data_IF_348348849903
#
_entry.id   IF_348348849903
#
_cell.length_a   1.000
_cell.length_b   1.000
_cell.length_c   1.000
_cell.angle_alpha   90.00
_cell.angle_beta   90.00
_cell.angle_gamma   90.00
#
_symmetry.space_group_name_H-M   'P 1'
#
loop_
_entity.id
_entity.type
_entity.pdbx_description
1 polymer ?
#
# COMPACT_ATOMS: atom_id res chain seq x y z
N UNK A 1 -18.71 -6.10 8.22
CA UNK A 1 -17.48 -6.21 8.01
C UNK A 1 -17.24 -5.94 6.69
N UNK A 2 -16.26 -4.59 6.48
CA UNK A 2 -16.25 -4.41 5.11
C UNK A 2 -14.53 -5.16 4.52
N UNK A 3 -14.11 -4.71 3.32
CA UNK A 3 -13.29 -5.55 2.62
C UNK A 3 -12.28 -4.70 3.41
N UNK A 4 -11.87 -3.64 3.51
CA UNK A 4 -11.14 -3.07 4.33
C UNK A 4 -10.96 -3.49 5.51
N UNK A 5 -11.86 -3.49 5.75
CA UNK A 5 -11.80 -4.84 7.44
C UNK A 5 -11.22 -6.06 7.31
N UNK A 6 -11.59 -6.71 6.80
CA UNK A 6 -10.80 -8.10 6.70
C UNK A 6 -9.36 -7.88 6.27
N UNK A 7 -8.86 -6.64 5.20
CA UNK A 7 -7.44 -6.46 4.31
C UNK A 7 -6.98 -6.50 5.98
N UNK A 8 -7.33 -5.60 6.70
CA UNK A 8 -6.43 -5.24 8.22
C UNK A 8 -6.57 -6.42 8.82
N UNK A 9 -7.90 -7.45 8.79
CA UNK A 9 -7.52 -8.44 9.59
C UNK A 9 -6.09 -9.13 9.45
N UNK A 10 -6.63 -9.52 8.17
CA UNK A 10 -5.24 -10.24 7.19
C UNK A 10 -3.64 -10.11 7.29
N UNK A 11 -3.64 -8.52 7.44
CA UNK A 11 -2.59 -8.08 7.46
C UNK A 11 -1.50 -8.40 8.52
N UNK A 12 -2.16 -9.03 9.46
CA UNK A 12 -1.73 -9.55 10.81
C UNK A 12 -0.51 -10.80 10.18
N UNK A 13 0.75 -10.96 10.47
CA UNK A 13 1.65 -11.76 9.79
C UNK A 13 1.71 -11.65 8.30
N UNK A 14 1.55 -10.48 7.35
CA UNK A 14 2.07 -10.49 5.85
C UNK A 14 2.17 -9.18 6.04
N UNK A 15 2.86 -8.63 4.91
CA UNK A 15 3.50 -7.04 4.71
C UNK A 15 2.08 -6.35 3.89
N UNK A 16 1.16 -6.97 3.32
CA UNK A 16 0.25 -6.34 2.62
C UNK A 16 -1.31 -7.59 2.77
N UNK A 17 -2.10 -7.18 2.46
CA UNK A 17 -3.02 -7.97 2.33
C UNK A 17 -4.36 -6.65 1.59
N UNK A 18 -5.38 -7.75 0.41
CA UNK A 18 -5.75 -7.33 -0.32
C UNK A 18 -6.89 -7.99 -0.10
N UNK A 19 -8.26 -6.93 -0.38
CA UNK A 19 -9.59 -7.74 -0.35
C UNK A 19 -10.60 -7.40 -1.67
N UNK A 20 -11.33 -7.97 -2.05
CA UNK A 20 -12.50 -7.53 -2.81
C UNK A 20 -13.82 -8.54 -2.58
N UNK A 21 -14.78 -8.79 -2.02
CA UNK A 21 -15.69 -9.46 -1.78
C UNK A 21 -15.34 -10.68 -1.65
N UNK A 22 -15.45 -12.26 -2.31
CA UNK A 22 -14.84 -13.20 -1.44
C UNK A 22 -13.23 -13.60 -2.10
N UNK A 23 -12.53 -12.44 -2.97
CA UNK A 23 -11.53 -12.45 -3.36
C UNK A 23 -9.93 -11.73 -2.36
N UNK A 24 -9.11 -12.73 -2.41
CA UNK A 24 -8.26 -12.02 -1.09
C UNK A 24 -6.79 -12.24 -1.80
N UNK A 25 -5.88 -11.16 -1.23
CA UNK A 25 -4.38 -11.59 -2.10
C UNK A 25 -3.94 -11.52 -0.70
N UNK A 26 -2.12 -11.75 -0.13
CA UNK A 26 -1.71 -11.26 0.70
C UNK A 26 -0.40 -11.27 -0.30
N UNK A 27 0.74 -10.35 0.55
CA UNK A 27 1.81 -10.77 0.49
C UNK A 27 2.70 -10.74 1.79
N UNK A 28 3.92 -11.54 1.46
CA UNK A 28 4.91 -11.60 2.97
C UNK A 28 6.28 -10.20 2.41
N UNK A 29 6.43 -10.65 1.18
CA UNK A 29 7.76 -9.22 1.07
C UNK A 29 8.03 -7.89 1.08
N UNK A 30 8.78 -7.38 1.32
CA UNK A 30 8.65 -6.14 1.21
C UNK A 30 8.75 -4.54 0.39
N UNK A 31 8.45 -3.75 1.02
CA UNK A 31 8.01 -2.32 -0.31
C UNK A 31 7.05 -2.66 -1.33
N UNK A 32 7.31 -2.47 -2.85
CA UNK A 32 6.80 -2.81 -3.92
C UNK A 32 6.80 -4.29 -4.55
N UNK A 33 7.12 -5.34 -4.09
CA UNK A 33 7.37 -6.29 -4.77
C UNK A 33 6.34 -7.18 -4.50
N UNK A 34 5.23 -7.08 -3.60
CA UNK A 34 3.89 -7.77 -3.63
C UNK A 34 2.79 -6.92 -4.80
N UNK A 35 2.86 -5.91 -4.54
CA UNK A 35 2.24 -4.81 -5.79
C UNK A 35 2.83 -5.21 -7.11
N UNK A 36 4.19 -5.62 -6.95
CA UNK A 36 4.71 -5.31 -8.46
C UNK A 36 4.61 -6.97 -8.75
N UNK A 37 4.32 -8.13 -7.87
CA UNK A 37 4.28 -9.03 -8.36
C UNK A 37 2.74 -9.66 -9.41
N UNK A 38 1.60 -8.44 -7.98
CA UNK A 38 0.14 -8.81 -8.34
C UNK A 38 0.00 -8.44 -9.51
N UNK A 39 0.58 -7.34 -10.17
CA UNK A 39 0.47 -6.52 -11.40
C UNK A 39 1.46 -7.18 -12.34
N UNK A 40 2.15 -7.79 -12.44
CA UNK A 40 3.02 -8.57 -13.36
C UNK A 40 2.05 -10.23 -13.68
N UNK A 41 1.47 -10.39 -13.00
CA UNK A 41 0.76 -11.88 -13.38
C UNK A 41 -0.57 -11.34 -13.40
N UNK A 42 -1.07 -10.03 -14.01
CA UNK A 42 -2.29 -9.72 -15.05
C UNK A 42 -3.27 -10.13 -13.80
N UNK A 43 -3.13 -9.77 -12.47
CA UNK A 43 -4.58 -9.95 -11.86
C UNK A 43 -5.48 -8.77 -11.66
N UNK A 44 -6.69 -8.64 -11.94
CA UNK A 44 -7.55 -7.55 -12.05
C UNK A 44 -7.52 -6.60 -10.57
N UNK A 45 -7.09 -6.25 -9.96
CA UNK A 45 -7.28 -5.01 -8.61
C UNK A 45 -7.75 -3.84 -8.82
N UNK A 46 -8.51 -3.99 -9.77
CA UNK A 46 -9.59 -2.73 -9.59
C UNK A 46 -10.66 -2.91 -8.52
N UNK A 47 -10.85 -1.47 -8.27
CA UNK A 47 -11.91 -1.91 -6.78
C UNK A 47 -11.75 -2.96 -5.56
N UNK A 48 -10.46 -3.09 -5.70
CA UNK A 48 -9.92 -3.84 -4.36
C UNK A 48 -9.54 -2.93 -3.39
N UNK A 49 -9.49 -3.20 -2.13
CA UNK A 49 -9.76 -2.64 -0.70
C UNK A 49 -8.05 -3.23 -0.47
N UNK A 50 -7.06 -2.09 0.07
CA UNK A 50 -5.91 -2.73 0.30
C UNK A 50 -5.56 -2.26 1.74
N UNK A 51 -4.65 -3.03 2.38
CA UNK A 51 -4.03 -2.55 3.48
C UNK A 51 -2.23 -3.15 3.57
N UNK A 52 -1.97 -2.15 4.03
CA UNK A 52 -0.16 -2.44 4.06
C UNK A 52 0.18 -1.86 5.29
N UNK A 53 1.30 -2.22 5.55
CA UNK A 53 2.59 -1.79 7.22
C UNK A 53 3.22 -1.08 6.48
N UNK A 54 3.68 -0.19 5.47
CA UNK A 54 4.40 0.35 4.88
C UNK A 54 3.91 1.05 3.36
N UNK A 55 3.84 2.11 3.48
CA UNK A 55 3.12 2.62 2.41
C UNK A 55 3.82 4.21 1.55
N UNK A 56 4.54 3.93 0.88
CA UNK A 56 5.96 5.49 0.35
C UNK A 56 5.10 5.73 -0.50
N UNK A 57 5.77 7.03 -1.58
CA UNK A 57 4.94 7.37 -2.47
C UNK A 57 5.22 5.90 -3.87
N UNK A 58 6.20 5.60 -4.05
CA UNK A 58 6.17 4.79 -5.07
C UNK A 58 5.00 3.49 -4.66
N UNK A 59 4.53 2.94 -3.53
CA UNK A 59 3.62 1.91 -3.39
C UNK A 59 2.15 2.64 -3.69
N UNK A 60 2.21 4.15 -3.45
CA UNK A 60 1.02 4.85 -3.80
C UNK A 60 1.00 4.94 -5.06
N UNK A 61 1.95 5.53 -5.52
CA UNK A 61 1.47 5.11 -7.49
C UNK A 61 0.67 3.65 -7.66
N UNK A 62 1.50 3.04 -7.50
CA UNK A 62 1.23 1.46 -7.69
C UNK A 62 -0.03 1.21 -7.26
N UNK A 63 -0.54 1.96 -6.30
CA UNK A 63 -2.13 1.43 -6.29
C UNK A 63 -3.00 2.21 -6.90
N UNK A 64 -2.69 3.51 -7.39
CA UNK A 64 -3.18 4.62 -8.35
C UNK A 64 -3.12 3.78 -9.81
N UNK A 65 -2.10 2.97 -10.31
CA UNK A 65 -2.08 2.52 -11.42
C UNK A 65 -2.83 1.17 -11.27
N UNK A 66 -3.14 0.50 -10.14
CA UNK A 66 -4.31 -0.81 -10.02
C UNK A 66 -5.18 -0.26 -9.84
N UNK A 67 -5.79 0.71 -9.86
CA UNK A 67 -6.95 1.26 -9.43
C UNK A 67 -7.71 0.81 -8.36
N UNK A 68 -6.87 0.84 -7.25
CA UNK A 68 -7.22 0.42 -5.73
C UNK A 68 -8.57 1.01 -5.32
N UNK A 69 -9.35 0.53 -4.79
CA UNK A 69 -10.90 1.47 -4.20
C UNK A 69 -10.39 2.18 -2.99
N UNK A 70 -10.01 1.54 -2.13
CA UNK A 70 -9.45 2.31 -1.00
C UNK A 70 -8.41 1.52 0.17
N UNK A 71 -7.22 2.50 0.69
CA UNK A 71 -6.35 1.81 1.47
C UNK A 71 -6.34 2.50 2.83
N UNK A 72 -5.32 0.94 3.39
CA UNK A 72 -5.16 1.74 4.90
C UNK A 72 -3.81 1.42 5.22
N UNK A 73 -3.06 2.13 6.07
CA UNK A 73 -1.61 1.79 5.95
C UNK A 73 -1.54 1.93 7.41
N UNK A 74 -0.50 1.05 7.93
CA UNK A 74 0.39 1.12 9.41
C UNK A 74 1.12 2.39 9.21
N UNK A 75 1.68 2.43 8.42
CA UNK A 75 3.02 3.71 8.12
C UNK A 75 2.47 4.01 7.12
N UNK A 76 2.21 5.77 6.63
CA UNK A 76 1.95 6.09 5.53
C UNK A 76 2.88 7.49 5.20
N UNK A 77 4.10 8.07 4.37
CA UNK A 77 4.58 8.87 4.49
C UNK A 77 4.09 10.14 3.48
N UNK A 78 4.23 11.47 4.05
CA UNK A 78 3.21 12.31 3.86
C UNK A 78 3.61 12.10 1.72
N UNK A 79 4.45 11.94 1.29
CA UNK A 79 4.13 11.79 0.07
C UNK A 79 3.43 10.97 -0.50
N UNK A 80 3.30 9.39 0.10
CA UNK A 80 1.94 8.82 -0.69
C UNK A 80 1.07 9.49 -0.39
N UNK A 81 0.76 9.69 0.63
CA UNK A 81 -0.79 10.69 0.89
C UNK A 81 -1.29 11.90 0.18
N UNK A 82 0.22 12.26 -0.27
CA UNK A 82 -0.10 13.29 -1.42
C UNK A 82 -0.98 12.24 -2.97
N UNK A 83 -0.08 11.35 -3.09
CA UNK A 83 -0.58 10.51 -4.41
C UNK A 83 -1.82 10.49 -4.50
N UNK A 84 -1.99 9.52 -2.99
CA UNK A 84 -3.20 8.97 -3.06
C UNK A 84 -4.93 10.05 -3.07
N UNK A 85 -4.35 11.02 -2.44
CA UNK A 85 -5.41 12.44 -2.64
C UNK A 85 -5.22 13.10 -3.81
N UNK A 86 -4.50 13.13 -4.13
CA UNK A 86 -4.53 13.81 -5.79
C UNK A 86 -5.44 12.72 -6.56
N UNK A 87 -5.20 11.94 -6.72
CA UNK A 87 -5.74 10.34 -7.35
C UNK A 87 -7.59 10.12 -6.46
N UNK A 88 -8.15 11.33 -5.21
CA UNK A 88 -9.18 10.52 -5.31
C UNK A 88 -9.45 9.16 -4.31
N UNK A 89 -8.50 8.77 -4.31
CA UNK A 89 -8.48 7.69 -3.63
C UNK A 89 -8.41 7.78 -1.37
N UNK A 90 -9.63 6.99 -1.63
CA UNK A 90 -9.57 7.29 0.13
C UNK A 90 -8.98 7.05 1.11
N UNK A 91 -7.98 7.16 1.98
CA UNK A 91 -6.95 6.30 3.02
C UNK A 91 -7.01 7.06 4.34
N UNK A 92 -6.71 5.66 5.01
CA UNK A 92 -6.15 5.98 6.69
C UNK A 92 -5.07 5.39 6.82
N UNK A 93 -4.69 6.16 8.10
CA UNK A 93 -3.41 5.83 8.59
C UNK A 93 -3.12 5.55 10.04
N UNK A 94 -1.81 4.77 10.94
CA UNK A 94 -2.26 4.62 12.15
C UNK A 94 -0.88 5.71 12.38
N UNK A 95 -0.27 5.72 11.26
CA UNK A 95 1.12 6.86 11.56
C UNK A 95 1.44 6.95 10.41
N UNK A 96 1.39 8.79 9.91
CA UNK A 96 1.88 9.57 8.85
C UNK A 96 3.48 10.01 8.76
N UNK A 97 3.93 9.74 8.10
CA UNK A 97 5.73 10.24 8.89
C UNK A 97 6.14 11.29 7.57
N UNK A 98 6.92 12.13 7.91
CA UNK A 98 7.67 12.74 6.55
C UNK A 98 8.29 11.89 5.36
N UNK A 99 8.50 10.84 5.79
CA UNK A 99 9.90 9.93 4.94
C UNK A 99 9.83 8.33 5.92
N UNK A 100 9.71 7.57 4.26
CA UNK A 100 9.66 6.57 4.93
C UNK A 100 11.55 5.99 4.99
N UNK A 101 11.78 5.47 6.47
CA UNK A 101 13.32 5.28 6.78
C UNK A 101 13.79 3.90 6.24
N UNK A 102 14.74 3.26 5.77
CA UNK A 102 14.97 2.03 5.85
C UNK A 102 14.94 1.69 7.71
N UNK A 103 15.42 0.29 7.42
CA UNK A 103 15.10 -0.97 8.73
C UNK A 103 16.26 0.04 9.92
N UNK A 104 17.68 0.62 9.19
CA UNK A 104 18.70 0.75 10.02
C UNK A 104 18.54 2.15 10.52
N UNK A 105 17.38 2.79 9.74
CA UNK A 105 17.25 4.43 10.38
C UNK A 105 18.41 5.32 9.61
N UNK A 106 19.34 5.14 8.74
CA UNK A 106 20.45 5.34 8.67
C UNK A 106 20.13 6.21 6.89
N UNK A 107 19.05 6.50 6.53
CA UNK A 107 18.49 7.00 5.30
C UNK A 107 17.08 7.22 4.87
N UNK A 108 16.65 7.90 3.78
CA UNK A 108 15.22 7.79 3.52
C UNK A 108 15.29 6.43 1.96
N UNK A 109 14.38 6.08 2.25
CA UNK A 109 14.01 4.55 1.64
C UNK A 109 14.07 5.02 -0.03
N UNK A 110 15.62 4.24 -1.22
CA UNK A 110 15.66 4.62 -2.11
C UNK A 110 14.35 4.94 -3.27
N UNK A 111 13.58 4.12 -2.87
CA UNK A 111 12.16 4.24 -4.03
C UNK A 111 11.39 5.28 -3.48
N UNK A 112 11.23 6.11 -2.03
CA UNK A 112 10.71 7.29 -1.97
C UNK A 112 11.84 8.75 -2.49
N UNK A 113 13.13 8.33 -2.31
CA UNK A 113 13.88 9.36 -2.89
C UNK A 113 13.64 9.43 -4.23
N UNK A 114 13.64 8.53 -4.92
CA UNK A 114 13.50 8.61 -6.28
C UNK A 114 12.43 9.11 -7.05
N UNK A 115 11.34 8.91 -6.76
CA UNK A 115 9.85 9.20 -7.07
C UNK A 115 9.45 11.01 -6.85
N UNK A 116 10.30 11.05 -6.05
CA UNK A 116 9.99 12.82 -5.49
C UNK A 116 9.97 14.19 -6.17
#
# INVERSE_FOLDING_TARGET
>A
MTDLDRAKSLLAGHSIALCRGEQTLVGDDRGISPMMGFIGEGKDLAGISVADKIVGKATALLFVCAGIEEVWAEVLSEAGAEVLRAHGIPYACENLVPHIVNRKGDGICPMETTVR
#
